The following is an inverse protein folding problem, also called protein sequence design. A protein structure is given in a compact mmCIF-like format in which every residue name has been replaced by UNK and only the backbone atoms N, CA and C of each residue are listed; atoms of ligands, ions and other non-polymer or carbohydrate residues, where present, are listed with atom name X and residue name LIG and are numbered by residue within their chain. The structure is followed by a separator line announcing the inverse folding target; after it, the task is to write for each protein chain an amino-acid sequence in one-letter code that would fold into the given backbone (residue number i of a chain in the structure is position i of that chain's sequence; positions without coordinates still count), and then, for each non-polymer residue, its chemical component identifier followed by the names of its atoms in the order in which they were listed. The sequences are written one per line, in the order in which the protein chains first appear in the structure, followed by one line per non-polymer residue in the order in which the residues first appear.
data_IF_478529951352
#
_entry.id   IF_478529951352
#
_cell.length_a   1.000
_cell.length_b   1.000
_cell.length_c   1.000
_cell.angle_alpha   90.00
_cell.angle_beta   90.00
_cell.angle_gamma   90.00
#
_symmetry.space_group_name_H-M   'P 1'
#
loop_
_entity.id
_entity.type
_entity.pdbx_description
1 polymer ?
#
# COMPACT_ATOMS: atom_id res chain seq x y z
N UNK A 1 9.18 18.93 17.74
CA UNK A 1 8.77 18.58 16.76
C UNK A 1 9.69 17.74 16.09
N UNK A 2 9.59 16.38 16.50
CA UNK A 2 10.59 15.41 15.65
C UNK A 2 10.11 15.10 14.15
N UNK A 3 10.80 15.56 13.07
CA UNK A 3 10.12 15.14 12.13
C UNK A 3 10.44 13.72 11.46
N UNK A 4 10.06 13.10 10.84
CA UNK A 4 10.58 11.88 10.70
C UNK A 4 11.91 11.84 9.73
N UNK A 5 12.55 11.04 9.83
CA UNK A 5 14.14 11.12 9.30
C UNK A 5 13.47 10.76 7.69
N UNK A 6 14.46 11.46 7.13
CA UNK A 6 14.74 10.86 5.46
C UNK A 6 15.01 9.79 5.40
N UNK A 7 14.00 8.56 4.49
CA UNK A 7 14.40 7.11 4.59
C UNK A 7 14.17 6.51 3.35
N UNK A 8 15.11 6.01 2.78
CA UNK A 8 15.03 5.27 1.79
C UNK A 8 15.37 3.67 1.67
N UNK A 9 13.87 3.08 0.98
CA UNK A 9 13.76 2.11 1.56
C UNK A 9 13.33 1.17 -0.17
N UNK A 10 14.01 0.03 -0.58
CA UNK A 10 13.96 -0.85 -1.97
C UNK A 10 12.53 -1.52 -1.75
N UNK A 11 11.89 -0.82 -2.88
CA UNK A 11 10.78 -1.39 -2.51
C UNK A 11 10.25 -2.71 -4.36
N UNK A 12 10.72 -3.64 -3.87
CA UNK A 12 10.53 -4.74 -5.05
C UNK A 12 9.18 -5.76 -5.23
N UNK A 13 9.63 -6.55 -5.80
CA UNK A 13 8.84 -8.29 -5.70
C UNK A 13 8.55 -8.57 -4.25
N UNK A 14 7.76 -8.11 -3.82
CA UNK A 14 7.75 -8.75 -2.15
C UNK A 14 7.10 -10.12 -2.33
N UNK A 15 7.95 -11.40 -1.93
CA UNK A 15 7.47 -12.21 -1.95
C UNK A 15 6.83 -12.99 -0.29
N UNK A 16 6.53 -12.26 0.14
CA UNK A 16 5.28 -12.36 0.97
C UNK A 16 4.25 -11.94 0.28
N UNK A 17 3.86 -10.48 -0.40
CA UNK A 17 2.71 -10.74 -1.02
C UNK A 17 2.20 -11.58 -2.17
N UNK A 18 3.09 -11.72 -2.73
CA UNK A 18 2.99 -13.00 -3.69
C UNK A 18 2.68 -14.70 -3.14
N UNK A 19 2.90 -14.31 -1.80
CA UNK A 19 2.67 -16.07 -1.19
C UNK A 19 1.51 -15.68 -0.61
N UNK A 20 0.58 -14.90 -0.20
CA UNK A 20 -0.65 -13.97 0.45
C UNK A 20 -1.54 -14.38 -0.56
N UNK A 21 -1.18 -14.10 -1.91
CA UNK A 21 -1.85 -14.20 -2.71
C UNK A 21 -2.18 -15.49 -3.44
N UNK A 22 -1.06 -16.12 -3.76
CA UNK A 22 -0.85 -17.66 -4.53
C UNK A 22 -1.96 -18.40 -3.16
N UNK A 23 -1.59 -18.48 -2.36
CA UNK A 23 -2.18 -19.26 -1.17
C UNK A 23 -3.71 -19.10 -0.92
N UNK A 24 -3.86 -17.84 -0.87
CA UNK A 24 -5.86 -16.96 -0.90
C UNK A 24 -6.11 -17.73 -2.07
N UNK A 25 -5.45 -17.68 -3.54
CA UNK A 25 -6.15 -17.89 -4.90
C UNK A 25 -6.05 -19.49 -4.67
N UNK A 26 -5.21 -20.36 -4.39
CA UNK A 26 -5.00 -21.80 -3.67
C UNK A 26 -6.09 -22.14 -3.61
N UNK A 27 -6.73 -21.38 -2.18
CA UNK A 27 -7.41 -21.74 -0.99
C UNK A 27 -8.99 -21.65 -1.94
N UNK A 28 -9.35 -20.72 -2.86
CA UNK A 28 -10.10 -20.03 -3.93
C UNK A 28 -10.24 -21.06 -4.96
N UNK A 29 -9.37 -21.95 -5.37
CA UNK A 29 -9.55 -23.10 -6.64
C UNK A 29 -9.82 -24.25 -5.78
N UNK A 30 -9.45 -24.90 -4.49
CA UNK A 30 -10.22 -25.80 -3.57
C UNK A 30 -11.37 -25.63 -3.39
N UNK A 31 -11.73 -24.42 -2.66
CA UNK A 31 -12.89 -24.22 -2.34
C UNK A 31 -13.84 -24.91 -3.67
N UNK A 32 -13.53 -24.29 -4.75
CA UNK A 32 -14.04 -23.88 -6.11
C UNK A 32 -13.94 -25.63 -6.75
N UNK A 33 -13.34 -26.24 -6.50
CA UNK A 33 -13.18 -27.94 -6.72
C UNK A 33 -13.99 -29.01 -5.70
N UNK A 34 -14.06 -28.72 -4.74
CA UNK A 34 -14.95 -29.23 -3.40
C UNK A 34 -16.31 -28.75 -4.00
N UNK A 35 -16.45 -27.79 -4.39
CA UNK A 35 -17.66 -27.16 -4.72
C UNK A 35 -18.30 -28.17 -5.68
N UNK A 36 -17.50 -28.31 -6.91
CA UNK A 36 -18.07 -29.43 -8.03
C UNK A 36 -18.18 -30.72 -7.46
N UNK A 37 -16.95 -31.09 -6.64
CA UNK A 37 -17.45 -32.79 -6.69
C UNK A 37 -18.29 -33.02 -5.29
N UNK A 38 -18.62 -32.15 -4.32
CA UNK A 38 -19.67 -32.50 -3.39
C UNK A 38 -20.96 -32.37 -3.76
N UNK A 39 -21.22 -31.39 -4.83
CA UNK A 39 -22.57 -30.47 -5.15
C UNK A 39 -23.24 -31.77 -6.28
N UNK A 40 -21.99 -32.21 -7.18
CA UNK A 40 -22.22 -33.12 -8.11
C UNK A 40 -23.14 -32.33 -9.16
N UNK A 41 -23.20 -30.99 -9.17
CA UNK A 41 -23.73 -30.38 -10.04
C UNK A 41 -23.73 -29.37 -11.33
N UNK A 42 -22.95 -30.14 -13.03
CA UNK A 42 -21.76 -29.55 -13.45
C UNK A 42 -22.88 -28.48 -14.42
N UNK A 43 -23.41 -27.25 -13.57
CA UNK A 43 -23.97 -25.95 -14.08
C UNK A 43 -23.27 -24.83 -14.07
N UNK A 44 -23.69 -24.23 -15.01
CA UNK A 44 -23.11 -22.95 -15.44
C UNK A 44 -22.83 -21.77 -14.27
N UNK A 45 -23.33 -22.25 -12.96
CA UNK A 45 -22.47 -21.81 -11.71
C UNK A 45 -21.11 -22.06 -11.21
N UNK A 46 -21.16 -23.12 -11.30
CA UNK A 46 -20.19 -23.38 -11.25
C UNK A 46 -18.62 -22.94 -12.42
N UNK A 47 -18.84 -23.33 -13.49
CA UNK A 47 -18.39 -22.70 -14.50
C UNK A 47 -18.11 -21.34 -14.32
N UNK A 48 -18.82 -20.19 -13.91
CA UNK A 48 -18.62 -18.84 -13.48
C UNK A 48 -17.76 -18.88 -12.27
N UNK A 49 -17.72 -19.85 -11.80
CA UNK A 49 -17.22 -20.14 -9.73
C UNK A 49 -15.69 -20.28 -10.65
N UNK A 50 -15.50 -21.21 -11.75
CA UNK A 50 -14.63 -21.55 -11.75
C UNK A 50 -13.17 -20.76 -13.03
N UNK A 51 -14.26 -19.84 -13.37
CA UNK A 51 -13.77 -18.95 -14.44
C UNK A 51 -13.42 -17.77 -13.39
N UNK A 52 -13.92 -17.03 -12.45
CA UNK A 52 -13.81 -16.26 -11.67
C UNK A 52 -12.52 -16.76 -10.94
N UNK A 53 -12.05 -17.70 -10.46
CA UNK A 53 -11.01 -18.43 -9.91
C UNK A 53 -9.54 -18.21 -11.12
N UNK A 54 -9.78 -18.33 -12.25
CA UNK A 54 -8.81 -18.49 -13.07
C UNK A 54 -8.39 -16.85 -13.41
N UNK A 55 -9.54 -16.06 -13.89
CA UNK A 55 -9.68 -14.62 -13.90
C UNK A 55 -8.49 -13.67 -12.88
N UNK A 56 -8.86 -13.97 -11.48
CA UNK A 56 -8.23 -13.85 -10.30
C UNK A 56 -7.03 -14.12 -10.05
N UNK A 57 -6.51 -15.12 -10.50
CA UNK A 57 -5.07 -15.69 -11.01
C UNK A 57 -4.44 -14.85 -11.64
N UNK A 58 -4.88 -14.61 -12.95
CA UNK A 58 -4.77 -14.28 -13.93
C UNK A 58 -3.82 -12.66 -13.83
N UNK A 59 -4.97 -11.90 -13.02
CA UNK A 59 -5.16 -10.50 -12.36
C UNK A 59 -3.97 -10.40 -11.28
N UNK A 60 -3.76 -11.43 -10.53
CA UNK A 60 -2.82 -11.02 -9.64
C UNK A 60 -1.39 -11.44 -10.35
N UNK A 61 -0.96 -12.60 -11.17
CA UNK A 61 -0.11 -12.53 -11.74
C UNK A 61 0.70 -11.18 -12.29
N UNK A 62 -0.51 -10.93 -13.39
CA UNK A 62 0.17 -9.40 -13.89
C UNK A 62 0.23 -8.17 -13.17
N UNK A 63 -0.74 -8.15 -11.38
CA UNK A 63 -0.19 -7.57 -10.95
C UNK A 63 1.19 -7.38 -10.57
N UNK A 64 1.25 -8.56 -9.79
CA UNK A 64 3.01 -9.06 -9.45
C UNK A 64 3.81 -8.73 -10.53
N UNK A 65 3.67 -8.55 -11.63
CA UNK A 65 4.54 -8.28 -12.39
C UNK A 65 4.84 -7.23 -13.08
N UNK A 66 4.06 -6.18 -12.67
CA UNK A 66 3.68 -4.96 -13.00
C UNK A 66 4.41 -4.18 -11.64
N UNK A 67 4.65 -4.47 -9.99
CA UNK A 67 5.77 -4.26 -9.45
C UNK A 67 6.93 -4.28 -10.02
N UNK A 68 7.24 -3.98 -10.33
CA UNK A 68 8.72 -3.26 -10.47
C UNK A 68 9.80 -2.76 -9.50
N UNK A 69 10.98 -3.51 -9.33
CA UNK A 69 11.81 -2.75 -8.47
C UNK A 69 12.01 -0.97 -8.92
N UNK A 70 12.19 -0.70 -7.31
CA UNK A 70 12.24 1.00 -7.27
C UNK A 70 12.93 1.33 -5.76
N UNK A 71 12.66 2.26 -5.35
CA UNK A 71 13.55 2.70 -4.26
C UNK A 71 12.38 3.78 -3.51
N UNK A 72 11.43 3.73 -2.60
CA UNK A 72 10.67 4.35 -1.99
C UNK A 72 11.56 5.59 -0.86
N UNK A 73 11.36 6.95 -1.57
CA UNK A 73 12.79 7.97 -0.67
C UNK A 73 11.16 8.74 -0.01
N UNK A 74 11.70 8.95 1.29
CA UNK A 74 10.91 10.02 2.02
C UNK A 74 11.72 10.99 2.22
N UNK A 75 11.13 12.22 1.80
CA UNK A 75 12.52 13.85 2.03
C UNK A 75 11.95 14.78 3.58
N UNK A 76 11.22 13.72 4.20
CA UNK A 76 10.57 14.70 5.43
C UNK A 76 8.94 15.26 5.38
N UNK A 77 8.88 15.21 4.04
CA UNK A 77 7.21 15.90 3.57
C UNK A 77 6.43 15.01 2.98
N UNK A 78 6.75 14.39 2.12
CA UNK A 78 6.54 13.87 0.95
C UNK A 78 7.49 12.61 0.65
N UNK A 79 6.73 11.33 -0.31
CA UNK A 79 7.03 10.73 -0.93
C UNK A 79 7.32 10.70 -2.51
N UNK A 80 8.44 10.18 -2.58
CA UNK A 80 9.18 9.41 -4.23
C UNK A 80 9.35 8.20 -4.30
N UNK A 81 8.52 7.65 -5.48
CA UNK A 81 8.71 6.26 -6.02
C UNK A 81 9.99 6.46 -7.43
N UNK A 82 11.54 6.12 -6.91
CA UNK A 82 11.86 6.22 -8.83
C UNK A 82 12.35 4.34 -8.75
N UNK A 83 11.62 4.28 -9.75
CA UNK A 83 12.02 2.63 -10.67
C UNK A 83 12.86 3.02 -11.54
N UNK A 84 13.50 1.76 -12.53
CA UNK A 84 14.19 1.03 -13.08
C UNK A 84 13.91 2.44 -14.58
N UNK A 85 12.45 2.53 -14.74
CA UNK A 85 11.50 2.94 -15.68
C UNK A 85 11.05 4.82 -15.10
N UNK A 86 11.58 5.99 -15.41
CA UNK A 86 11.44 7.02 -15.33
C UNK A 86 10.20 7.42 -15.44
N UNK A 87 10.00 6.99 -16.07
CA UNK A 87 8.35 7.43 -16.37
C UNK A 87 7.63 6.89 -15.42
N UNK A 88 7.38 5.96 -15.10
CA UNK A 88 6.88 5.59 -13.85
C UNK A 88 6.86 5.76 -12.54
N UNK A 89 8.27 6.73 -12.10
CA UNK A 89 8.45 7.34 -11.21
C UNK A 89 7.47 8.49 -10.92
N UNK A 90 7.14 8.18 -9.06
CA UNK A 90 5.84 9.24 -8.52
C UNK A 90 7.16 10.39 -7.82
N UNK A 91 6.16 11.42 -8.17
CA UNK A 91 7.48 12.33 -6.65
C UNK A 91 5.84 13.08 -6.18
N UNK A 92 6.51 13.67 -5.42
CA UNK A 92 5.38 14.47 -4.45
C UNK A 92 4.14 13.83 -3.88
N UNK A 93 3.86 12.16 -3.76
CA UNK A 93 2.99 11.64 -3.31
C UNK A 93 2.97 11.73 -1.82
N UNK A 94 1.74 11.12 -1.63
CA UNK A 94 1.41 11.27 -0.10
C UNK A 94 1.07 9.94 -0.21
N UNK A 95 1.43 9.07 1.04
CA UNK A 95 1.36 7.52 1.10
C UNK A 95 0.28 7.38 2.52
N UNK A 96 -0.73 6.45 2.15
CA UNK A 96 -1.52 6.00 3.07
C UNK A 96 -1.13 4.28 3.52
N UNK A 97 -1.14 3.81 4.56
CA UNK A 97 -1.09 2.21 5.01
C UNK A 97 -2.49 1.68 4.58
N UNK A 98 -2.39 1.11 4.08
CA UNK A 98 -3.85 -0.19 3.30
C UNK A 98 -4.17 -1.24 4.45
N UNK A 99 -3.49 -1.89 4.73
CA UNK A 99 -2.60 -3.24 5.24
C UNK A 99 -1.62 -3.28 6.11
N UNK A 100 -1.47 -3.39 6.85
CA UNK A 100 -0.42 -3.75 7.94
C UNK A 100 -0.23 -5.19 8.95
N UNK A 101 0.65 -5.82 8.08
CA UNK A 101 1.32 -7.33 8.79
C UNK A 101 2.26 -7.11 9.46
N UNK A 102 2.48 -6.49 10.33
CA UNK A 102 4.04 -6.03 10.94
C UNK A 102 5.23 -6.49 10.33
N UNK A 103 5.32 -6.94 9.03
CA UNK A 103 6.12 -7.91 8.45
C UNK A 103 6.28 -7.25 7.23
N UNK A 104 5.09 -6.92 6.37
CA UNK A 104 4.89 -6.93 5.31
C UNK A 104 3.70 -5.51 5.17
N UNK A 105 3.69 -4.99 4.53
CA UNK A 105 2.86 -3.66 4.18
C UNK A 105 2.11 -2.93 3.43
N UNK A 106 1.15 -3.11 2.90
CA UNK A 106 0.57 -2.92 1.65
C UNK A 106 0.25 -0.87 1.79
N UNK A 107 0.90 -0.03 1.35
CA UNK A 107 0.93 1.32 1.01
C UNK A 107 0.08 1.70 -1.02
N UNK A 108 -0.55 2.50 -0.57
CA UNK A 108 -1.36 3.36 -1.38
C UNK A 108 -0.65 4.69 -1.61
N UNK A 109 0.31 4.89 -2.57
CA UNK A 109 0.46 6.27 -3.25
C UNK A 109 -0.42 6.99 -3.88
N UNK A 110 -0.29 8.27 -3.29
CA UNK A 110 -1.65 9.61 -4.34
C UNK A 110 -0.34 10.32 -4.79
N UNK A 111 -0.65 10.68 -6.06
CA UNK A 111 0.24 11.72 -6.57
C UNK A 111 -1.00 12.66 -7.18
N UNK A 112 -0.69 14.33 -6.91
CA UNK A 112 -1.71 15.12 -7.00
C UNK A 112 -1.34 14.87 -8.65
N UNK A 113 -2.82 15.00 -9.07
CA UNK A 113 -2.97 14.95 -10.61
C UNK A 113 -2.46 13.55 -11.47
N UNK A 114 -2.70 12.89 -10.77
CA UNK A 114 -2.29 11.03 -11.49
C UNK A 114 -2.96 10.09 -10.94
N UNK A 115 -2.78 8.95 -11.23
CA UNK A 115 -3.29 7.84 -10.54
C UNK A 115 -2.93 6.99 -9.42
N UNK A 116 -3.51 7.05 -8.60
CA UNK A 116 -3.29 5.94 -7.14
C UNK A 116 -2.73 4.78 -7.41
N UNK A 117 -1.32 4.48 -6.61
CA UNK A 117 -0.60 3.63 -6.93
C UNK A 117 -0.59 2.59 -6.02
N UNK A 118 -0.47 1.20 -5.86
CA UNK A 118 -1.04 0.51 -4.87
C UNK A 118 0.86 0.20 -4.92
N UNK A 119 1.94 -0.20 -4.04
CA UNK A 119 3.07 -0.90 -3.47
C UNK A 119 3.07 -1.86 -2.17
N UNK A 120 3.35 -3.11 -2.64
CA UNK A 120 4.21 -3.80 -1.18
C UNK A 120 5.34 -4.09 -0.83
N UNK A 121 5.38 -3.78 0.25
CA UNK A 121 6.93 -3.19 1.22
C UNK A 121 6.71 -4.43 2.13
N UNK A 122 8.02 -5.39 2.25
CA UNK A 122 8.61 -6.12 3.18
C UNK A 122 9.84 -5.82 4.23
N UNK A 123 9.57 -6.02 5.49
CA UNK A 123 10.44 -6.20 6.94
C UNK A 123 11.96 -6.98 5.67
N UNK A 124 11.74 -7.36 4.84
CA UNK A 124 12.97 -8.48 4.31
C UNK A 124 14.15 -7.85 3.76
N UNK A 125 13.54 -6.96 2.90
CA UNK A 125 14.28 -6.68 1.84
C UNK A 125 15.34 -5.35 2.24
N UNK A 126 14.69 -4.67 3.54
CA UNK A 126 16.02 -3.53 4.48
C UNK A 126 15.09 -3.90 5.73
N UNK A 127 16.05 -4.69 6.75
CA UNK A 127 15.20 -4.92 8.28
C UNK A 127 15.50 -3.66 9.14
N UNK A 128 16.91 -3.54 8.80
CA UNK A 128 17.35 -2.12 9.58
C UNK A 128 16.72 -0.96 9.68
N UNK A 129 16.20 -0.54 8.71
CA UNK A 129 15.35 0.82 7.62
C UNK A 129 13.73 0.18 8.66
N UNK A 130 13.19 -0.76 8.66
CA UNK A 130 11.80 -1.10 8.48
C UNK A 130 10.88 0.14 9.88
N UNK A 131 12.02 -0.07 10.81
CA UNK A 131 10.96 0.37 12.02
C UNK A 131 11.48 1.91 11.60
N UNK A 132 11.99 2.88 10.87
CA UNK A 132 11.81 3.94 10.47
C UNK A 132 11.17 4.39 9.19
N UNK A 133 11.13 3.26 8.28
CA UNK A 133 9.87 4.01 7.09
C UNK A 133 8.76 3.40 8.23
N UNK A 134 8.06 2.62 8.90
CA UNK A 134 6.78 2.39 9.99
C UNK A 134 6.54 3.63 10.58
N UNK A 135 8.08 4.30 11.03
CA UNK A 135 7.22 5.91 11.87
C UNK A 135 7.41 6.67 10.65
N UNK A 136 8.13 6.74 9.23
CA UNK A 136 7.84 7.77 8.76
C UNK A 136 6.12 7.61 8.07
N UNK A 137 5.72 6.08 8.15
CA UNK A 137 4.64 6.17 7.30
C UNK A 137 3.19 6.62 8.17
N UNK A 138 3.47 6.41 9.30
CA UNK A 138 2.62 6.61 10.39
C UNK A 138 3.04 8.16 10.91
N UNK A 139 4.03 8.90 10.88
CA UNK A 139 3.94 10.46 10.97
C UNK A 139 3.16 11.01 10.32
N UNK A 140 2.16 11.66 10.66
CA UNK A 140 1.12 12.30 9.64
C UNK A 140 2.28 13.48 8.97
N UNK A 141 2.15 13.91 8.00
CA UNK A 141 2.66 15.05 7.57
C UNK A 141 1.58 16.22 8.18
N UNK A 142 2.75 17.32 9.19
CA UNK A 142 1.83 18.62 9.73
C UNK A 142 0.20 18.70 9.00
N UNK A 143 -0.77 18.30 9.71
CA UNK A 143 -1.61 18.76 9.20
C UNK A 143 -1.51 20.18 8.73
N UNK A 144 -1.94 21.15 7.42
CA UNK A 144 -1.76 22.06 7.23
C UNK A 144 -2.69 22.94 8.29
N UNK A 145 -2.20 23.57 9.17
CA UNK A 145 -2.98 23.93 10.72
C UNK A 145 -3.79 24.93 9.77
N UNK A 146 -5.38 24.74 10.29
CA UNK A 146 -6.26 25.66 9.64
C UNK A 146 -5.81 27.18 10.00
N UNK A 147 -5.98 27.60 9.23
CA UNK A 147 -4.93 29.26 9.45
C UNK A 147 -5.71 30.20 10.45
N UNK A 148 -5.54 30.10 11.31
CA UNK A 148 -5.63 31.06 12.96
C UNK A 148 -7.64 31.18 13.35
N UNK A 149 -7.39 30.35 14.17
CA UNK A 149 -8.88 30.42 15.23
C UNK A 149 -8.85 32.05 15.32
N UNK A 150 -9.62 32.86 15.37
CA UNK A 150 -9.50 34.31 14.95
C UNK A 150 -9.89 34.65 16.51
N UNK A 151 -10.51 33.48 17.26
CA UNK A 151 -11.25 34.07 18.47
C UNK A 151 -10.16 34.24 19.58
N UNK A 152 -8.86 33.76 19.32
CA UNK A 152 -8.11 33.49 20.53
C UNK A 152 -7.49 35.52 21.01
N UNK A 153 -7.72 35.95 20.26
CA UNK A 153 -7.51 37.53 20.17
C UNK A 153 -8.33 38.45 20.81
N UNK A 154 -9.23 38.10 21.76
CA UNK A 154 -10.18 38.87 22.63
C UNK A 154 -10.60 38.41 23.98
N UNK A 155 -9.38 38.13 24.45
CA UNK A 155 -9.43 38.62 25.91
C UNK A 155 -9.06 39.74 26.32
N UNK A 156 -10.03 40.59 26.62
CA UNK A 156 -9.83 41.83 27.35
C UNK A 156 -9.19 41.79 28.36
N UNK A 157 -8.07 42.14 28.62
CA UNK A 157 -7.02 42.39 29.85
C UNK A 157 -8.29 43.40 30.65
N UNK A 158 -8.18 43.30 31.79
CA UNK A 158 -8.68 43.64 33.44
C UNK A 158 -8.63 44.92 32.80
N UNK A 159 -9.98 45.50 33.72
CA UNK A 159 -10.37 47.02 34.06
C UNK A 159 -11.51 46.41 35.26
N UNK A 160 -11.72 47.38 36.60
CA UNK A 160 -10.84 47.60 37.35
C UNK A 160 -10.73 46.93 38.76
#
# INVERSE_FOLDING_TARGET
MHSAPSVNYPVGRSRGATRILVVLWALGACCAGASCYLLDSAGWRHLLLVLSVVFAGVAAGFGLRRDGAGVLHFDGLHWSLSGADPVRGIRNARVLVALDFQSLMLLRLTEPGRARRWIWIEQRAMPERWRDVRRAVYSRPPSAEPAGDPWRATAPADAP
#
